data_IF_599771442896
#
_entry.id   IF_599771442896
#
_cell.length_a   1.000
_cell.length_b   1.000
_cell.length_c   1.000
_cell.angle_alpha   90.00
_cell.angle_beta   90.00
_cell.angle_gamma   90.00
#
_symmetry.space_group_name_H-M   'P 1'
#
loop_
_entity.id
_entity.type
_entity.pdbx_description
1 polymer ?
#
# COMPACT_ATOMS: atom_id res chain seq x y z
N UNK A 1 -14.15 -8.05 16.25
CA UNK A 1 -12.72 -7.29 15.86
C UNK A 1 -13.52 -6.05 16.24
N UNK A 2 -12.66 -5.33 17.39
CA UNK A 2 -13.86 -3.67 17.64
C UNK A 2 -12.88 -2.87 16.43
N UNK A 3 -13.80 -2.04 15.94
CA UNK A 3 -13.08 -1.14 14.76
C UNK A 3 -12.37 0.04 15.91
N UNK A 4 -11.28 0.10 15.19
CA UNK A 4 -10.14 1.28 15.38
C UNK A 4 -10.56 2.33 16.06
N UNK A 5 -9.98 2.97 16.84
CA UNK A 5 -10.70 4.14 17.50
C UNK A 5 -10.37 5.39 16.43
N UNK A 6 -10.99 6.67 16.50
CA UNK A 6 -10.15 7.58 15.83
C UNK A 6 -9.17 7.91 15.99
N UNK A 7 -8.54 8.15 17.40
CA UNK A 7 -7.11 8.24 17.61
C UNK A 7 -6.17 7.52 17.01
N UNK A 8 -6.50 6.03 16.65
CA UNK A 8 -5.54 4.63 16.45
C UNK A 8 -5.55 5.20 14.87
N UNK A 9 -6.75 5.29 14.16
CA UNK A 9 -6.41 5.75 12.60
C UNK A 9 -5.84 6.86 12.10
N UNK A 10 -6.24 8.03 13.32
CA UNK A 10 -5.52 9.34 12.98
C UNK A 10 -3.49 9.05 13.09
N UNK A 11 -3.07 8.30 13.96
CA UNK A 11 -1.59 8.11 14.38
C UNK A 11 -1.18 6.93 13.25
N UNK A 12 -2.23 6.00 12.67
CA UNK A 12 -1.97 5.45 11.61
C UNK A 12 -1.48 5.79 10.34
N UNK A 13 -2.54 7.06 9.98
CA UNK A 13 -2.03 7.83 8.94
C UNK A 13 -0.63 8.75 8.86
N UNK A 14 -0.31 8.89 9.97
CA UNK A 14 0.90 9.82 10.21
C UNK A 14 1.98 8.61 9.63
N UNK A 15 1.79 7.31 10.83
CA UNK A 15 3.37 5.64 10.44
C UNK A 15 3.26 5.88 8.86
N UNK A 16 2.06 5.66 8.10
CA UNK A 16 1.84 5.12 6.82
C UNK A 16 2.89 6.79 5.99
N UNK A 17 2.56 7.82 6.19
CA UNK A 17 2.78 9.25 5.86
C UNK A 17 4.40 9.27 5.93
N UNK A 18 5.12 8.83 6.74
CA UNK A 18 6.12 9.07 7.80
C UNK A 18 7.38 7.61 7.08
N UNK A 19 6.75 6.66 6.39
CA UNK A 19 6.94 5.46 6.24
C UNK A 19 7.47 5.79 4.77
N UNK A 20 6.73 6.51 4.14
CA UNK A 20 6.32 6.43 2.64
C UNK A 20 6.51 7.39 1.88
N UNK A 21 6.97 8.49 2.72
CA UNK A 21 7.34 9.82 2.34
C UNK A 21 8.45 9.91 1.06
N UNK A 22 8.88 9.29 1.55
CA UNK A 22 10.54 9.08 0.64
C UNK A 22 10.23 8.49 -0.69
N UNK A 23 9.31 7.54 -0.56
CA UNK A 23 9.07 6.54 -1.77
C UNK A 23 8.75 7.62 -3.15
N UNK A 24 9.52 6.90 -4.48
CA UNK A 24 9.35 7.50 -5.66
C UNK A 24 8.15 7.95 -5.96
N UNK A 25 6.60 7.04 -5.66
CA UNK A 25 5.37 6.81 -6.18
C UNK A 25 4.97 8.50 -5.19
N UNK A 26 4.95 8.24 -4.19
CA UNK A 26 4.44 9.33 -3.44
C UNK A 26 5.08 10.84 -3.53
N UNK A 27 6.42 10.41 -3.77
CA UNK A 27 7.27 12.13 -4.71
C UNK A 27 6.42 12.79 -5.46
N UNK A 28 5.92 11.48 -6.74
CA UNK A 28 5.68 11.90 -7.72
C UNK A 28 4.48 12.62 -7.86
N UNK A 29 3.25 11.87 -7.16
CA UNK A 29 2.03 12.44 -7.19
C UNK A 29 1.63 13.32 -6.14
N UNK A 30 2.73 13.63 -5.27
CA UNK A 30 2.71 14.96 -4.33
C UNK A 30 3.73 16.15 -4.77
N UNK A 31 3.89 16.12 -6.27
CA UNK A 31 4.42 17.35 -7.02
C UNK A 31 3.45 18.53 -6.30
N UNK A 32 2.93 19.17 -6.22
CA UNK A 32 2.47 20.30 -5.93
C UNK A 32 3.22 20.82 -4.23
N UNK A 33 3.62 19.93 -3.51
CA UNK A 33 4.58 20.25 -1.90
C UNK A 33 5.60 21.06 -2.53
N UNK A 34 6.81 20.52 -3.69
CA UNK A 34 7.46 21.05 -4.08
C UNK A 34 8.40 20.68 -3.03
N UNK A 35 9.48 21.66 -2.16
CA UNK A 35 10.36 21.08 -1.13
C UNK A 35 9.83 20.95 -0.14
N UNK A 36 8.14 21.51 0.39
CA UNK A 36 7.72 21.38 1.71
C UNK A 36 7.32 20.27 2.22
N UNK A 37 8.66 19.02 3.01
CA UNK A 37 7.78 18.33 3.26
C UNK A 37 7.05 18.06 4.59
N UNK A 38 6.69 19.23 5.07
CA UNK A 38 5.41 19.17 5.75
C UNK A 38 4.35 19.32 5.24
N UNK A 39 3.98 20.17 4.68
CA UNK A 39 3.05 20.16 3.19
C UNK A 39 2.80 18.72 2.70
N UNK A 40 3.72 17.93 2.16
CA UNK A 40 3.97 16.55 1.87
C UNK A 40 3.37 15.59 2.91
N UNK A 41 4.14 15.96 3.77
CA UNK A 41 3.33 14.41 5.41
C UNK A 41 1.80 15.07 5.32
N UNK A 42 1.28 16.42 5.55
CA UNK A 42 0.04 16.13 5.81
C UNK A 42 -0.93 15.72 4.72
N UNK A 43 -0.37 16.06 2.91
CA UNK A 43 -1.05 15.49 1.96
C UNK A 43 -0.54 14.04 1.88
N UNK A 44 0.18 13.62 2.29
CA UNK A 44 -0.09 11.68 3.09
C UNK A 44 -0.91 11.72 3.79
N UNK A 45 -0.88 11.82 4.76
CA UNK A 45 -2.24 11.65 6.37
C UNK A 45 -3.63 12.00 5.39
N UNK A 46 -3.50 12.61 4.61
CA UNK A 46 -4.88 12.39 3.84
C UNK A 46 -5.15 11.71 2.49
N UNK A 47 -4.34 11.45 1.83
CA UNK A 47 -3.98 10.40 0.91
C UNK A 47 -4.00 8.89 2.09
N UNK A 48 -3.50 8.92 2.90
CA UNK A 48 -3.40 7.18 3.37
C UNK A 48 -4.65 7.21 4.22
N UNK A 49 -5.64 8.52 4.87
CA UNK A 49 -7.07 8.29 5.36
C UNK A 49 -8.00 7.71 4.17
N UNK A 50 -7.56 8.27 3.25
CA UNK A 50 -8.96 8.17 1.54
C UNK A 50 -8.06 6.08 1.48
N UNK A 51 -7.16 5.81 1.43
CA UNK A 51 -6.81 4.55 1.38
C UNK A 51 -6.80 3.53 2.11
N UNK A 52 -7.17 3.70 3.39
CA UNK A 52 -7.64 3.31 4.42
C UNK A 52 -8.87 2.96 4.52
N UNK A 53 -9.93 3.83 4.10
CA UNK A 53 -11.55 4.26 4.24
C UNK A 53 -11.48 3.50 2.58
N UNK A 54 -11.02 3.53 2.05
CA UNK A 54 -11.10 2.39 0.30
C UNK A 54 -10.87 0.97 1.02
N UNK A 55 -10.12 0.60 1.35
CA UNK A 55 -9.39 -0.92 1.70
C UNK A 55 -10.50 -1.55 3.05
N UNK A 56 -10.42 -0.70 4.29
CA UNK A 56 -12.18 -1.01 4.85
C UNK A 56 -13.39 -1.15 4.13
N UNK A 57 -13.69 -0.60 3.07
CA UNK A 57 -15.17 -1.14 2.52
C UNK A 57 -15.27 -2.15 1.44
N UNK A 58 -13.55 -2.35 0.78
CA UNK A 58 -13.34 -3.30 -0.43
C UNK A 58 -12.06 -4.23 -0.81
N UNK A 59 -11.92 -3.91 0.71
CA UNK A 59 -10.12 -5.03 0.73
C UNK A 59 -10.12 -5.49 2.13
N UNK A 60 -8.96 -5.38 2.51
CA UNK A 60 -8.47 -6.22 4.03
C UNK A 60 -7.70 -4.65 4.42
N UNK A 61 -7.73 -4.77 5.67
CA UNK A 61 -6.71 -3.18 6.08
C UNK A 61 -6.20 -3.96 7.72
N UNK A 62 -4.70 -4.84 7.54
CA UNK A 62 -4.35 -5.17 8.93
C UNK A 62 -3.62 -4.13 9.58
N UNK A 63 -3.52 -3.89 11.09
CA UNK A 63 -3.32 -2.62 11.38
C UNK A 63 -1.76 -3.18 12.75
N UNK A 64 -0.64 -2.19 12.38
CA UNK A 64 0.44 -2.69 12.85
C UNK A 64 0.45 -2.11 14.52
N UNK A 65 -0.05 -2.96 15.51
CA UNK A 65 -0.52 -2.86 17.11
C UNK A 65 0.63 -3.62 17.57
N UNK A 66 0.95 -3.12 18.93
CA UNK A 66 2.02 -3.64 19.85
C UNK A 66 0.91 -4.29 21.11
N UNK A 67 1.14 -5.70 21.19
CA UNK A 67 0.49 -6.16 22.12
C UNK A 67 1.43 -5.92 23.05
N UNK A 68 1.01 -4.73 24.12
CA UNK A 68 1.67 -4.05 25.11
C UNK A 68 1.43 -2.26 24.69
N UNK A 69 0.74 -1.72 24.23
CA UNK A 69 0.38 -0.49 24.19
C UNK A 69 0.26 0.73 23.80
N UNK A 70 0.88 0.15 22.05
CA UNK A 70 0.83 1.59 21.42
C UNK A 70 0.25 0.94 19.81
N UNK A 71 -0.73 0.92 19.40
CA UNK A 71 -1.85 0.54 18.70
C UNK A 71 -1.29 2.33 17.35
N UNK A 72 -1.60 1.78 16.04
CA UNK A 72 -1.36 3.11 14.71
C UNK A 72 -0.01 3.06 14.78
N UNK A 73 1.28 2.19 15.19
CA UNK A 73 2.42 2.20 14.36
C UNK A 73 2.94 1.54 12.70
N UNK A 74 1.46 1.71 11.71
CA UNK A 74 1.65 1.38 10.64
C UNK A 74 0.13 0.47 10.17
N UNK A 75 -0.17 0.31 9.26
CA UNK A 75 -0.85 -0.65 8.47
C UNK A 75 0.04 -1.43 6.78
N UNK A 76 -1.28 -2.33 6.98
CA UNK A 76 -1.18 -3.33 5.48
C UNK A 76 -2.47 -2.81 5.21
N UNK A 77 -2.61 -2.77 3.94
CA UNK A 77 -3.56 -2.16 3.16
C UNK A 77 -3.80 -3.43 1.90
N UNK A 78 -5.10 -4.28 1.60
CA UNK A 78 -4.29 -5.62 0.60
C UNK A 78 -5.79 -5.32 -0.69
N UNK A 79 -5.73 -5.48 -1.60
CA UNK A 79 -7.19 -5.75 -2.51
C UNK A 79 -7.18 -6.94 -2.39
N UNK A 80 -7.95 -7.77 -2.37
CA UNK A 80 -8.35 -9.06 -2.16
C UNK A 80 -9.38 -9.47 -3.13
N UNK A 81 -10.24 -10.94 -3.13
CA UNK A 81 -11.17 -11.24 -4.21
C UNK A 81 -12.60 -10.79 -3.88
N UNK A 82 -12.73 -9.40 -2.76
CA UNK A 82 -13.76 -8.95 -3.10
C UNK A 82 -13.94 -8.44 -4.87
N UNK A 83 -15.62 -8.44 -4.87
CA UNK A 83 -16.03 -8.25 -5.99
C UNK A 83 -16.08 -7.13 -6.86
N UNK A 84 -15.21 -7.23 -8.34
CA UNK A 84 -15.26 -6.06 -9.25
C UNK A 84 -15.92 -4.87 -8.99
N UNK A 85 -17.21 -5.22 -8.95
CA UNK A 85 -18.14 -3.63 -9.00
C UNK A 85 -17.92 -2.73 -7.19
N UNK A 86 -17.72 -3.68 -6.27
CA UNK A 86 -17.61 -2.79 -4.56
C UNK A 86 -16.33 -2.72 -5.06
N UNK A 87 -15.29 -3.11 -5.37
CA UNK A 87 -14.19 -2.19 -5.16
C UNK A 87 -14.20 -0.96 -6.22
N UNK A 88 -14.68 -0.77 -7.54
CA UNK A 88 -14.73 -0.07 -8.44
C UNK A 88 -15.61 1.36 -7.67
N UNK A 89 -17.07 0.45 -6.93
CA UNK A 89 -17.31 1.55 -6.26
C UNK A 89 -16.78 2.73 -4.84
N UNK A 90 -15.86 1.65 -4.01
CA UNK A 90 -15.44 2.10 -2.97
C UNK A 90 -14.39 3.09 -3.73
N UNK A 91 -13.74 2.90 -4.70
CA UNK A 91 -12.72 3.83 -5.50
C UNK A 91 -13.30 5.03 -5.64
N UNK A 92 -14.96 4.94 -6.92
CA UNK A 92 -15.03 6.04 -7.03
C UNK A 92 -16.08 6.49 -5.74
N UNK A 93 -16.32 6.57 -4.81
CA UNK A 93 -16.39 7.38 -3.47
C UNK A 93 -15.45 8.13 -3.05
N UNK A 94 -14.04 8.18 -3.21
CA UNK A 94 -12.82 8.28 -2.88
C UNK A 94 -11.93 9.35 -4.17
N UNK A 95 -12.72 9.10 -5.15
CA UNK A 95 -11.71 9.83 -6.64
C UNK A 95 -12.27 11.27 -6.58
N UNK A 96 -13.02 11.85 -6.11
CA UNK A 96 -13.12 13.15 -6.38
C UNK A 96 -12.30 14.04 -4.91
N UNK A 97 -12.26 13.52 -4.01
CA UNK A 97 -11.00 14.08 -2.97
C UNK A 97 -9.74 13.38 -3.00
N UNK A 98 -9.59 12.37 -4.06
CA UNK A 98 -8.38 12.33 -4.08
C UNK A 98 -7.76 13.43 -4.98
N UNK A 99 -8.59 13.20 -6.00
CA UNK A 99 -7.50 14.77 -7.10
C UNK A 99 -8.19 15.68 -6.97
N UNK A 100 -9.19 15.67 -5.79
CA UNK A 100 -8.70 17.07 -5.37
C UNK A 100 -7.76 17.57 -4.31
N UNK A 101 -7.03 16.55 -3.80
CA UNK A 101 -5.79 16.85 -2.66
C UNK A 101 -4.50 16.41 -3.14
N UNK A 102 -4.78 16.08 -4.77
CA UNK A 102 -3.30 15.64 -5.50
C UNK A 102 -3.01 16.84 -6.39
N UNK A 103 -4.24 17.60 -6.86
CA UNK A 103 -4.60 18.45 -7.63
C UNK A 103 -4.01 17.97 -8.98
N UNK A 104 -4.55 18.36 -10.14
CA UNK A 104 -4.22 18.31 -11.99
C UNK A 104 -3.31 17.63 -11.84
N UNK A 105 -2.02 17.99 -11.70
CA UNK A 105 -0.69 17.49 -12.42
C UNK A 105 -0.21 16.48 -11.56
N UNK A 106 -0.65 16.17 -9.66
CA UNK A 106 -0.49 14.89 -9.18
C UNK A 106 -1.69 13.97 -9.05
N UNK A 107 -2.65 14.19 -9.78
CA UNK A 107 -3.83 13.35 -10.24
C UNK A 107 -3.95 12.58 -11.66
N UNK A 108 -3.05 13.27 -12.54
CA UNK A 108 -2.20 13.00 -13.68
C UNK A 108 -1.36 11.95 -13.71
N UNK A 109 -0.16 11.99 -12.76
CA UNK A 109 0.73 11.37 -12.51
C UNK A 109 -0.04 10.13 -11.69
N UNK A 110 -0.60 9.76 -10.99
CA UNK A 110 -1.47 9.17 -9.90
C UNK A 110 -1.87 8.05 -11.04
N UNK A 111 -2.38 8.63 -12.12
CA UNK A 111 -3.52 8.08 -13.05
C UNK A 111 -2.50 7.04 -13.82
N UNK A 112 -1.19 7.95 -14.94
CA UNK A 112 -0.73 7.67 -15.61
C UNK A 112 0.34 6.45 -15.09
N UNK A 113 0.85 6.64 -13.53
CA UNK A 113 1.62 5.64 -12.84
C UNK A 113 1.21 3.80 -12.74
N UNK A 114 -0.52 4.51 -12.10
CA UNK A 114 -1.32 2.96 -12.02
C UNK A 114 -1.81 2.48 -13.63
N UNK A 115 -2.19 2.92 -14.56
CA UNK A 115 -2.13 2.29 -15.94
C UNK A 115 -0.61 1.48 -16.12
N UNK A 116 0.48 2.57 -16.15
CA UNK A 116 1.80 1.58 -16.21
C UNK A 116 2.01 0.61 -15.83
N UNK A 117 1.53 0.42 -14.49
CA UNK A 117 1.92 -0.63 -13.81
C UNK A 117 0.84 -1.76 -13.51
N UNK A 118 -0.05 -1.27 -14.14
CA UNK A 118 -1.47 -2.56 -14.43
C UNK A 118 -0.96 -3.17 -16.06
N UNK A 119 -0.52 -2.45 -16.69
CA UNK A 119 0.02 -2.93 -18.41
C UNK A 119 1.74 -4.08 -17.93
N UNK A 120 1.78 -3.57 -17.17
CA UNK A 120 3.53 -4.43 -16.99
C UNK A 120 3.02 -5.72 -15.92
N UNK A 121 1.81 -5.33 -15.11
CA UNK A 121 1.02 -6.99 -14.61
C UNK A 121 0.94 -7.91 -15.35
N UNK A 122 -0.44 -7.25 -16.69
CA UNK A 122 -0.99 -8.33 -17.64
C UNK A 122 -0.31 -9.19 -18.03
N UNK A 123 1.21 -9.78 -18.12
CA UNK A 123 1.58 -10.69 -18.97
C UNK A 123 1.78 -11.60 -17.68
N UNK A 124 1.69 -11.67 -16.08
CA UNK A 124 2.00 -12.41 -15.18
C UNK A 124 0.70 -13.51 -14.79
N UNK A 125 -0.20 -13.09 -15.91
CA UNK A 125 -1.34 -13.62 -15.05
C UNK A 125 -1.90 -13.38 -13.41
N UNK A 126 -2.24 -12.57 -13.06
CA UNK A 126 -1.99 -11.91 -11.81
C UNK A 126 -3.76 -11.85 -11.54
N UNK A 127 -4.56 -11.06 -12.47
CA UNK A 127 -6.23 -11.01 -12.23
C UNK A 127 -6.78 -11.23 -10.65
N UNK A 128 -6.41 -12.63 -11.02
CA UNK A 128 -6.99 -13.53 -9.62
C UNK A 128 -6.68 -13.49 -8.34
N UNK A 129 -5.33 -12.59 -8.30
CA UNK A 129 -4.33 -12.97 -7.05
C UNK A 129 -4.86 -11.44 -6.30
N UNK A 130 -4.53 -11.61 -5.07
CA UNK A 130 -4.69 -10.35 -3.76
C UNK A 130 -3.56 -9.55 -4.31
N UNK A 131 -3.39 -8.15 -3.90
CA UNK A 131 -2.25 -7.22 -4.04
C UNK A 131 -2.58 -6.40 -2.72
N UNK A 132 -0.82 -6.36 -2.38
CA UNK A 132 -0.57 -5.93 -0.85
C UNK A 132 -0.08 -4.58 -1.75
N UNK A 133 -1.03 -3.71 -1.78
CA UNK A 133 -1.57 -2.43 -2.47
C UNK A 133 -0.26 -1.00 -1.41
N UNK A 134 -0.49 -1.30 -0.06
CA UNK A 134 0.53 -0.16 0.74
C UNK A 134 0.70 -1.06 2.29
N UNK A 135 2.24 -0.82 2.90
CA UNK A 135 2.17 -1.21 4.09
C UNK A 135 3.58 -0.63 4.13
N UNK A 136 3.30 -0.26 5.16
CA UNK A 136 4.35 0.60 5.94
C UNK A 136 4.18 0.73 7.33
N UNK A 137 5.64 0.74 8.43
CA UNK A 137 5.86 0.85 9.02
C UNK A 137 6.40 2.39 9.96
N UNK A 138 5.90 2.92 10.82
CA UNK A 138 6.53 4.58 11.37
C UNK A 138 8.00 4.06 11.57
N UNK A 139 8.86 5.02 11.11
CA UNK A 139 10.25 4.54 11.19
C UNK A 139 10.86 4.41 12.45
N UNK A 140 10.35 5.36 13.15
CA UNK A 140 10.69 5.36 14.84
C UNK A 140 10.51 3.69 15.31
N UNK A 141 9.28 2.84 15.16
CA UNK A 141 9.00 1.47 15.30
C UNK A 141 9.94 0.10 14.51
N UNK A 142 10.42 0.85 13.25
CA UNK A 142 10.98 -0.29 12.54
C UNK A 142 11.80 -1.32 13.48
N UNK A 143 12.66 -2.12 12.65
CA UNK A 143 13.52 -3.34 14.01
C UNK A 143 12.87 -3.81 15.15
N UNK A 144 11.70 -3.75 14.96
CA UNK A 144 11.02 -4.55 16.61
C UNK A 144 9.93 -5.64 15.63
N UNK A 145 10.32 -6.30 14.56
CA UNK A 145 9.39 -7.31 13.67
C UNK A 145 8.07 -6.79 13.36
N UNK A 146 7.83 -5.32 13.58
CA UNK A 146 6.03 -5.21 12.92
C UNK A 146 5.99 -5.27 11.57
N UNK A 147 7.18 -5.31 10.59
CA UNK A 147 6.55 -5.09 9.18
C UNK A 147 6.45 -6.47 9.24
N UNK A 148 6.95 -7.55 9.71
CA UNK A 148 6.44 -9.19 9.47
C UNK A 148 5.07 -9.59 10.26
N UNK A 149 5.07 -8.33 11.24
CA UNK A 149 3.35 -8.61 12.17
C UNK A 149 2.41 -8.30 11.62
N UNK A 150 2.30 -7.26 10.69
CA UNK A 150 1.31 -6.64 10.27
C UNK A 150 1.00 -7.61 9.03
N UNK A 151 1.62 -7.59 8.56
CA UNK A 151 1.85 -8.50 7.28
C UNK A 151 1.33 -10.24 7.32
N UNK A 152 1.65 -10.30 8.46
CA UNK A 152 1.02 -11.57 8.97
C UNK A 152 -0.48 -12.57 8.68
N UNK A 153 -1.02 -12.07 9.37
CA UNK A 153 -2.82 -12.07 9.19
C UNK A 153 -3.53 -11.93 7.97
N UNK A 154 -2.76 -11.03 6.60
CA UNK A 154 -3.13 -10.81 5.60
C UNK A 154 -2.38 -12.06 5.07
N UNK A 155 -1.17 -12.41 4.76
CA UNK A 155 -0.89 -13.66 4.29
C UNK A 155 -1.73 -14.57 4.58
N UNK A 156 -1.77 -15.02 5.67
CA UNK A 156 -2.19 -16.26 6.69
C UNK A 156 -3.59 -16.07 5.67
N UNK A 157 -4.60 -15.21 5.67
CA UNK A 157 -6.26 -15.15 4.58
C UNK A 157 -5.56 -15.52 3.30
N UNK A 158 -4.42 -14.91 2.43
CA UNK A 158 -4.02 -15.93 1.36
C UNK A 158 -3.83 -16.92 1.24
N UNK A 159 -3.20 -17.42 2.52
CA UNK A 159 -3.31 -19.15 2.26
C UNK A 159 -4.06 -19.65 2.34
N UNK A 160 -5.18 -19.36 3.49
CA UNK A 160 -6.58 -19.96 3.67
C UNK A 160 -7.36 -19.68 2.48
N UNK A 161 -7.03 -18.64 1.60
CA UNK A 161 -7.71 -18.38 0.11
C UNK A 161 -7.43 -19.57 -0.97
N UNK A 162 -6.13 -20.28 -0.72
CA UNK A 162 -5.71 -20.64 -1.58
C UNK A 162 -5.05 -19.78 -2.85
N UNK A 163 -4.87 -18.38 -2.36
CA UNK A 163 -4.80 -17.60 -3.58
C UNK A 163 -3.10 -16.75 -3.49
N UNK A 164 -2.70 -16.73 -4.85
CA UNK A 164 -1.58 -16.00 -4.83
C UNK A 164 -1.34 -14.76 -4.35
N UNK A 165 -0.54 -14.28 -3.81
CA UNK A 165 -0.72 -12.70 -3.28
C UNK A 165 0.79 -11.85 -4.71
N UNK A 166 0.60 -10.59 -4.82
CA UNK A 166 1.70 -10.12 -5.12
C UNK A 166 1.77 -8.69 -4.38
N UNK A 167 2.94 -7.65 -4.73
CA UNK A 167 3.32 -6.38 -4.39
C UNK A 167 4.20 -5.77 -5.67
N UNK A 168 4.15 -4.70 -5.60
CA UNK A 168 5.00 -3.80 -6.25
C UNK A 168 5.90 -3.02 -5.42
N UNK A 169 6.90 -2.62 -5.74
CA UNK A 169 8.36 -1.62 -4.55
C UNK A 169 9.09 -1.19 -5.04
N UNK A 170 9.20 0.47 -5.21
CA UNK A 170 10.45 1.05 -5.76
C UNK A 170 11.46 0.83 -5.08
N UNK A 171 11.45 0.20 -3.52
CA UNK A 171 12.28 0.48 -2.64
C UNK A 171 12.99 -1.23 -2.91
N UNK A 172 14.39 -1.14 -3.65
CA UNK A 172 15.41 -2.30 -3.71
C UNK A 172 15.73 -2.43 -2.14
N UNK A 173 15.67 -1.56 -1.51
CA UNK A 173 16.56 -2.97 0.18
C UNK A 173 15.09 -3.69 0.75
N UNK A 174 13.94 -3.29 0.14
CA UNK A 174 12.98 -4.14 0.77
C UNK A 174 12.66 -5.56 0.02
N UNK A 175 13.07 -5.82 -1.10
CA UNK A 175 13.17 -7.52 -1.64
C UNK A 175 13.42 -8.05 -0.76
N UNK A 176 14.92 -8.31 0.36
CA UNK A 176 15.15 -8.75 1.20
C UNK A 176 14.35 -9.32 2.47
N UNK A 177 13.55 -8.38 2.85
CA UNK A 177 12.62 -8.78 3.88
C UNK A 177 11.30 -9.41 3.23
N UNK A 178 10.48 -9.15 1.66
CA UNK A 178 9.63 -9.56 1.50
C UNK A 178 10.22 -11.12 1.10
N UNK A 179 11.09 -11.42 0.74
CA UNK A 179 11.69 -12.59 0.38
C UNK A 179 11.72 -13.37 1.45
N UNK A 180 12.38 -13.07 2.46
CA UNK A 180 11.75 -13.95 3.72
C UNK A 180 10.04 -14.30 4.04
N UNK A 181 9.14 -13.63 3.42
CA UNK A 181 7.75 -13.49 3.37
C UNK A 181 7.25 -14.71 2.63
N UNK A 182 7.98 -15.00 1.34
CA UNK A 182 7.74 -15.88 0.67
C UNK A 182 7.32 -15.05 -1.06
N UNK A 183 8.00 -13.85 -1.11
CA UNK A 183 7.86 -13.32 -2.30
C UNK A 183 9.15 -13.58 -3.03
N UNK A 184 8.58 -13.75 -3.79
CA UNK A 184 10.01 -13.63 -5.15
C UNK A 184 9.85 -12.38 -6.44
N UNK A 185 11.10 -12.10 -6.73
CA UNK A 185 10.75 -10.95 -8.14
C UNK A 185 10.48 -12.13 -8.91
N UNK A 186 9.45 -11.44 -9.78
CA UNK A 186 8.85 -11.57 -11.12
C UNK A 186 9.46 -10.57 -12.15
N UNK A 187 9.61 -9.49 -11.72
CA UNK A 187 10.07 -8.74 -12.96
C UNK A 187 10.70 -7.60 -11.77
N UNK A 188 11.62 -6.34 -12.98
CA UNK A 188 11.85 -5.29 -12.78
C UNK A 188 11.78 -4.27 -13.93
N UNK A 189 10.90 -3.33 -13.39
CA UNK A 189 10.12 -2.30 -14.58
C UNK A 189 10.66 -1.02 -14.08
N UNK A 190 10.91 -0.32 -15.62
CA UNK A 190 11.25 1.49 -15.46
C UNK A 190 9.92 2.27 -15.54
N UNK A 191 9.76 2.49 -14.54
CA UNK A 191 8.33 3.50 -14.64
C UNK A 191 8.47 4.90 -14.81
N UNK A 192 8.06 5.39 -16.34
CA UNK A 192 8.54 6.81 -16.98
C UNK A 192 8.22 7.90 -16.59
N UNK A 193 7.01 7.77 -15.22
CA UNK A 193 6.46 9.20 -14.51
C UNK A 193 7.21 9.39 -13.61
N UNK A 194 7.38 8.49 -12.44
CA UNK A 194 8.49 8.52 -11.62
C UNK A 194 10.55 8.50 -12.25
N UNK A 195 10.40 8.66 -13.11
CA UNK A 195 12.32 8.20 -13.61
C UNK A 195 12.87 7.12 -12.92
N UNK A 196 11.47 6.31 -12.16
CA UNK A 196 12.66 5.21 -11.40
C UNK A 196 12.23 3.70 -11.68
N UNK A 197 13.26 2.65 -11.29
CA UNK A 197 12.56 1.30 -11.39
C UNK A 197 11.71 0.76 -10.14
N UNK A 198 11.10 0.03 -10.05
CA UNK A 198 10.67 -0.72 -9.16
C UNK A 198 10.56 -2.40 -9.66
N UNK A 199 9.97 -3.01 -8.48
CA UNK A 199 10.28 -4.56 -8.81
C UNK A 199 8.45 -4.90 -8.40
N UNK A 200 8.00 -5.84 -9.26
CA UNK A 200 6.95 -6.89 -8.89
C UNK A 200 7.50 -7.97 -7.97
N UNK A 201 7.06 -8.26 -7.45
CA UNK A 201 7.14 -9.77 -6.20
C UNK A 201 5.83 -10.48 -6.16
N UNK A 202 5.87 -12.07 -6.00
CA UNK A 202 4.91 -12.44 -6.22
C UNK A 202 4.78 -13.87 -5.18
N UNK A 203 3.94 -13.93 -4.51
CA UNK A 203 3.74 -15.16 -3.66
C UNK A 203 3.03 -15.84 -4.06
N UNK A 204 3.34 -17.17 -4.11
CA UNK A 204 2.36 -18.63 -4.12
C UNK A 204 1.82 -19.15 -2.66
N UNK A 205 0.25 -19.70 -2.69
CA UNK A 205 -0.30 -19.59 -1.93
C UNK A 205 0.79 -21.17 -0.90
N UNK A 206 0.99 -21.41 -0.04
CA UNK A 206 1.64 -22.10 0.89
C UNK A 206 0.50 -23.15 0.33
N UNK A 207 0.99 -24.15 0.14
CA UNK A 207 0.52 -25.60 0.44
C UNK A 207 -0.05 -26.18 1.88
N UNK A 208 -1.25 -26.58 1.90
CA UNK A 208 -1.72 -26.89 3.50
C UNK A 208 -0.94 -28.08 3.94
#
# INVERSE_FOLDING_TARGET
MSSPSPTDTSRTVRSLAAALIGDPFYRTVTVACGEDEAARLAMLEAYFALALAEGEQAGRVDLADEVCNEAGNGAAIWTTDTPAALRQAAYAQREAALRALLGEQGYAHFTAIVENMEHALAPHGLQDAWYLSIAGIDPAAQGRGLGAAVLAPGLAAVDAAGAACFLETYNERSLPFYARLGFAVAGRYGEAVTGCDYWLMVRKPHAA
#
